data_IF_595087060165
#
_entry.id   IF_595087060165
#
_cell.length_a   1.000
_cell.length_b   1.000
_cell.length_c   1.000
_cell.angle_alpha   90.00
_cell.angle_beta   90.00
_cell.angle_gamma   90.00
#
_symmetry.space_group_name_H-M   'P 1'
#
loop_
_entity.id
_entity.type
_entity.pdbx_description
1 polymer ?
#
# COMPACT_ATOMS: atom_id res chain seq x y z
N UNK A 1 87.32 24.65 -16.31
CA UNK A 1 86.61 24.89 -15.18
C UNK A 1 85.29 25.04 -14.30
N UNK A 2 84.68 23.86 -14.20
CA UNK A 2 83.51 24.33 -13.39
C UNK A 2 83.47 24.69 -12.51
N UNK A 3 82.66 25.23 -11.83
CA UNK A 3 82.39 25.95 -10.21
C UNK A 3 80.61 25.78 -10.13
N UNK A 4 80.92 25.26 -9.31
CA UNK A 4 79.68 24.88 -8.05
C UNK A 4 79.68 25.86 -7.31
N UNK A 5 78.37 26.35 -7.18
CA UNK A 5 78.15 26.98 -5.93
C UNK A 5 76.81 27.05 -5.74
N UNK A 6 76.69 25.97 -4.63
CA UNK A 6 75.86 25.87 -3.24
C UNK A 6 74.52 26.51 -3.36
N UNK A 7 72.88 25.84 -3.39
CA UNK A 7 71.72 26.53 -3.69
C UNK A 7 71.56 26.21 -1.86
N UNK A 8 71.01 27.74 -1.73
CA UNK A 8 70.84 28.37 -0.11
C UNK A 8 69.09 28.09 -0.16
N UNK A 9 68.90 27.61 1.26
CA UNK A 9 67.71 27.01 1.64
C UNK A 9 67.01 27.89 2.66
N UNK A 10 66.25 28.81 2.06
CA UNK A 10 65.19 29.96 3.43
C UNK A 10 64.44 28.55 3.91
N UNK A 11 64.04 29.58 5.42
CA UNK A 11 63.21 28.54 6.12
C UNK A 11 62.05 29.09 5.45
N UNK A 12 60.76 27.57 5.46
CA UNK A 12 59.38 27.88 5.13
C UNK A 12 58.54 28.00 6.83
N UNK A 13 58.21 29.18 6.92
CA UNK A 13 57.47 29.41 7.72
C UNK A 13 56.32 28.57 7.86
N UNK A 14 55.81 28.11 8.71
CA UNK A 14 54.67 27.67 8.78
C UNK A 14 53.15 28.38 8.66
N UNK A 15 52.98 29.11 7.20
CA UNK A 15 51.89 29.92 7.01
C UNK A 15 50.60 29.16 8.38
N UNK A 16 50.07 29.62 9.13
CA UNK A 16 48.72 29.10 9.78
C UNK A 16 48.01 29.83 9.12
N UNK A 17 47.03 29.05 8.27
CA UNK A 17 45.89 29.31 7.61
C UNK A 17 44.56 29.45 8.55
N UNK A 18 44.22 30.66 8.68
CA UNK A 18 43.30 31.37 9.62
C UNK A 18 41.68 30.57 9.15
N UNK A 19 41.26 29.26 9.51
CA UNK A 19 39.98 28.62 9.69
C UNK A 19 39.00 29.64 8.85
N UNK A 20 38.30 29.77 8.15
CA UNK A 20 36.72 30.69 7.75
C UNK A 20 35.59 30.56 8.46
N UNK A 21 35.80 29.44 9.36
CA UNK A 21 34.56 29.23 10.29
C UNK A 21 34.69 30.46 11.56
N UNK A 22 33.94 31.48 10.64
CA UNK A 22 33.43 32.36 12.65
C UNK A 22 32.60 31.64 13.62
N UNK A 23 33.28 31.23 14.74
CA UNK A 23 32.25 30.46 15.28
C UNK A 23 30.76 31.37 15.58
N UNK A 24 30.84 32.48 15.11
CA UNK A 24 29.18 32.97 15.29
C UNK A 24 28.38 32.41 13.98
N UNK A 25 29.10 32.40 12.92
CA UNK A 25 27.91 31.88 11.72
C UNK A 25 27.75 30.77 12.13
N UNK A 26 28.26 29.54 12.56
CA UNK A 26 28.34 28.62 12.83
C UNK A 26 27.23 28.35 13.97
N UNK A 27 27.11 29.61 15.24
CA UNK A 27 26.38 29.27 16.22
C UNK A 27 25.03 29.74 15.58
N UNK A 28 24.75 30.59 14.52
CA UNK A 28 23.81 31.51 14.69
C UNK A 28 22.82 30.35 13.05
N UNK A 29 23.61 29.53 12.39
CA UNK A 29 22.95 28.18 11.79
C UNK A 29 22.86 27.64 12.21
N UNK A 30 23.49 27.01 13.29
CA UNK A 30 22.63 25.96 14.43
C UNK A 30 21.62 26.13 15.12
N UNK A 31 21.41 28.01 15.42
CA UNK A 31 20.49 28.51 15.96
C UNK A 31 19.13 28.01 14.86
N UNK A 32 19.24 28.70 13.58
CA UNK A 32 18.43 28.72 12.87
C UNK A 32 17.55 26.98 12.52
N UNK A 33 18.99 26.29 12.77
CA UNK A 33 18.77 24.50 12.59
C UNK A 33 17.20 24.06 13.25
N UNK A 34 17.87 24.44 14.64
CA UNK A 34 16.97 24.00 16.07
C UNK A 34 15.61 24.74 15.79
N UNK A 35 15.60 26.01 15.45
CA UNK A 35 14.45 26.48 15.32
C UNK A 35 13.48 25.98 14.10
N UNK A 36 14.10 25.97 13.01
CA UNK A 36 13.40 25.02 12.14
C UNK A 36 13.30 23.36 12.16
N UNK A 37 13.40 22.89 12.87
CA UNK A 37 13.12 20.99 13.50
C UNK A 37 11.61 21.81 14.37
N UNK A 38 12.01 22.53 15.38
CA UNK A 38 11.10 22.80 16.58
C UNK A 38 9.84 23.66 15.86
N UNK A 39 9.75 24.23 15.19
CA UNK A 39 8.63 24.95 13.93
C UNK A 39 8.16 23.58 13.29
N UNK A 40 9.16 22.80 12.23
CA UNK A 40 8.47 21.39 11.73
C UNK A 40 7.91 20.39 12.76
N UNK A 41 8.00 20.19 13.45
CA UNK A 41 7.79 19.35 14.44
C UNK A 41 6.31 20.01 14.95
N UNK A 42 6.12 20.96 15.42
CA UNK A 42 4.85 21.75 15.35
C UNK A 42 3.72 21.53 15.06
N UNK A 43 4.27 22.16 13.42
CA UNK A 43 3.19 22.12 12.19
C UNK A 43 3.09 20.74 11.80
N UNK A 44 4.48 19.84 11.80
CA UNK A 44 3.59 18.28 12.05
C UNK A 44 2.48 18.13 12.85
N UNK A 45 2.97 18.23 13.87
CA UNK A 45 1.76 17.58 15.31
C UNK A 45 0.60 18.47 15.08
N UNK A 46 0.17 19.28 14.02
CA UNK A 46 -1.07 20.03 13.87
C UNK A 46 -1.36 20.10 12.63
N UNK A 47 -1.12 18.71 11.74
CA UNK A 47 -1.27 18.45 10.37
C UNK A 47 -2.66 17.38 10.99
N UNK A 48 -3.60 18.32 10.97
CA UNK A 48 -4.85 17.72 10.54
C UNK A 48 -5.17 16.33 9.50
N UNK A 49 -4.45 15.04 9.95
CA UNK A 49 -4.46 14.32 8.70
C UNK A 49 -6.44 13.83 8.65
N UNK A 50 -7.17 14.97 8.16
CA UNK A 50 -8.62 13.91 7.84
C UNK A 50 -8.26 12.65 6.94
N UNK A 51 -8.62 11.31 7.95
CA UNK A 51 -8.20 10.29 7.73
C UNK A 51 -9.25 9.50 6.20
N UNK A 52 -8.44 10.44 5.30
CA UNK A 52 -8.82 9.75 3.31
C UNK A 52 -8.03 9.27 3.37
N UNK A 53 -6.62 8.94 4.45
CA UNK A 53 -5.51 7.59 3.88
C UNK A 53 -6.17 6.06 3.79
N UNK A 54 -6.68 5.98 2.79
CA UNK A 54 -6.77 4.67 2.00
C UNK A 54 -5.31 3.84 2.04
N UNK A 55 -4.42 3.28 3.15
CA UNK A 55 -3.22 2.90 2.98
C UNK A 55 -2.65 2.23 4.62
N UNK A 56 -3.58 2.17 4.88
CA UNK A 56 -3.12 0.60 6.42
C UNK A 56 -3.45 -0.68 5.97
N UNK A 57 -3.03 -1.92 5.20
CA UNK A 57 -3.23 -3.12 4.95
C UNK A 57 -4.18 -3.38 6.28
N UNK A 58 -3.64 -3.19 7.56
CA UNK A 58 -4.33 -3.68 9.07
C UNK A 58 -5.32 -2.97 9.34
N UNK A 59 -5.84 -1.72 8.25
CA UNK A 59 -6.86 -0.85 8.77
C UNK A 59 -8.36 -1.57 7.98
N UNK A 60 -7.79 -2.01 6.82
CA UNK A 60 -9.11 -2.50 5.95
C UNK A 60 -9.05 -4.75 6.69
N UNK A 61 -8.06 -5.13 7.31
CA UNK A 61 -7.95 -6.19 8.00
C UNK A 61 -8.88 -6.65 8.97
N UNK A 62 -8.53 -5.16 9.91
CA UNK A 62 -9.04 -4.81 10.98
C UNK A 62 -10.56 -4.31 11.04
N UNK A 63 -11.09 -3.79 9.94
CA UNK A 63 -12.59 -4.06 9.43
C UNK A 63 -13.20 -5.10 8.47
N UNK A 64 -12.65 -5.57 8.54
CA UNK A 64 -13.23 -6.73 7.63
C UNK A 64 -14.44 -7.77 8.56
N UNK A 65 -15.74 -7.92 7.92
CA UNK A 65 -16.19 -8.71 8.74
C UNK A 65 -15.91 -9.92 8.97
N UNK A 66 -15.81 -10.23 10.58
CA UNK A 66 -15.31 -11.29 11.42
C UNK A 66 -13.86 -11.81 10.92
N UNK A 67 -13.08 -11.07 11.12
CA UNK A 67 -11.47 -10.30 11.41
C UNK A 67 -10.90 -12.14 11.26
N UNK A 68 -10.86 -12.38 12.12
CA UNK A 68 -10.36 -13.78 12.49
C UNK A 68 -10.53 -14.95 11.31
N UNK A 69 -11.88 -15.16 11.14
CA UNK A 69 -12.36 -15.92 10.38
C UNK A 69 -12.06 -15.65 8.32
N UNK A 70 -11.98 -14.42 8.55
CA UNK A 70 -11.48 -13.63 7.31
C UNK A 70 -10.50 -13.65 6.84
N UNK A 71 -9.07 -13.61 7.79
CA UNK A 71 -7.68 -14.14 7.40
C UNK A 71 -7.39 -15.64 7.73
N UNK A 72 -8.30 -16.11 8.33
CA UNK A 72 -7.90 -18.09 7.99
C UNK A 72 -8.28 -18.81 7.14
N UNK A 73 -10.07 -18.06 6.80
CA UNK A 73 -10.14 -18.51 5.49
C UNK A 73 -10.51 -18.20 4.04
N UNK A 74 -10.12 -16.78 4.10
CA UNK A 74 -9.77 -15.65 2.84
C UNK A 74 -8.96 -14.75 3.00
N UNK A 75 -9.54 -13.46 2.69
CA UNK A 75 -8.41 -12.34 2.46
C UNK A 75 -9.80 -11.16 2.44
N UNK A 76 -9.27 -10.10 3.56
CA UNK A 76 -10.07 -9.17 3.88
C UNK A 76 -10.05 -8.69 2.14
N UNK A 77 -11.20 -7.60 2.19
CA UNK A 77 -11.51 -6.48 0.81
C UNK A 77 -12.22 -5.39 0.99
N UNK A 78 -12.44 -4.63 0.24
CA UNK A 78 -12.89 -3.81 0.15
C UNK A 78 -14.13 -3.32 -0.76
N UNK A 79 -15.49 -3.79 -0.43
CA UNK A 79 -16.47 -4.20 -1.25
C UNK A 79 -16.87 -2.21 -2.33
N UNK A 80 -17.29 -2.48 -3.44
CA UNK A 80 -17.65 -1.50 -3.62
C UNK A 80 -18.95 -1.49 -4.78
N UNK A 81 -20.02 -1.02 -4.15
CA UNK A 81 -21.40 -1.33 -4.79
C UNK A 81 -21.71 0.27 -5.48
N UNK A 82 -21.69 -0.16 -6.55
CA UNK A 82 -22.19 0.96 -8.07
C UNK A 82 -22.90 0.71 -8.45
N UNK A 83 -23.97 1.81 -9.27
CA UNK A 83 -25.06 1.40 -10.29
C UNK A 83 -24.64 1.90 -11.23
N UNK A 84 -25.04 0.86 -12.58
CA UNK A 84 -24.50 1.30 -13.81
C UNK A 84 -25.96 1.47 -14.67
N UNK A 85 -26.45 2.86 -15.01
CA UNK A 85 -27.43 3.11 -15.47
C UNK A 85 -27.21 2.87 -17.57
N UNK A 86 -28.07 2.52 -18.23
CA UNK A 86 -27.93 2.00 -19.18
C UNK A 86 -29.20 2.60 -20.18
N UNK A 87 -29.41 3.89 -20.68
CA UNK A 87 -30.58 4.49 -21.07
C UNK A 87 -30.39 3.74 -22.57
N UNK A 88 -31.91 3.80 -23.36
CA UNK A 88 -31.45 3.05 -24.81
C UNK A 88 -32.55 4.15 -25.55
N UNK A 89 -32.62 5.07 -25.32
CA UNK A 89 -33.23 6.24 -26.10
C UNK A 89 -33.36 7.68 -25.33
N UNK A 90 -31.75 8.67 -25.75
CA UNK A 90 -30.68 8.11 -26.53
C UNK A 90 -30.24 7.29 -25.85
N UNK A 91 -29.01 6.80 -26.23
CA UNK A 91 -28.28 5.99 -25.96
C UNK A 91 -27.16 6.42 -24.91
N UNK A 92 -26.81 6.31 -23.64
CA UNK A 92 -26.63 6.93 -22.78
C UNK A 92 -26.11 5.88 -21.43
N UNK A 93 -24.72 5.72 -20.94
CA UNK A 93 -24.45 5.21 -19.49
C UNK A 93 -24.25 6.12 -18.60
N UNK A 94 -24.75 6.13 -17.52
CA UNK A 94 -24.02 6.44 -16.11
C UNK A 94 -23.57 5.34 -15.28
N UNK A 95 -22.63 6.29 -14.34
CA UNK A 95 -22.29 5.54 -13.33
C UNK A 95 -22.79 6.44 -11.89
N UNK A 96 -23.41 5.52 -10.78
CA UNK A 96 -23.09 6.41 -9.84
C UNK A 96 -21.95 6.56 -8.66
N UNK A 97 -21.66 7.53 -7.70
CA UNK A 97 -20.63 7.29 -6.67
C UNK A 97 -20.68 5.84 -5.93
N UNK A 98 -19.27 5.18 -5.94
CA UNK A 98 -19.41 3.99 -5.66
C UNK A 98 -19.77 4.49 -3.77
N UNK A 99 -20.34 3.02 -3.58
CA UNK A 99 -20.24 3.29 -2.32
C UNK A 99 -19.35 1.90 -1.09
N UNK A 100 -18.52 2.42 -0.34
CA UNK A 100 -17.31 2.03 -0.19
C UNK A 100 -17.94 0.76 1.31
N UNK A 101 -17.24 -0.67 1.22
CA UNK A 101 -17.50 -1.12 2.64
C UNK A 101 -16.89 -2.51 3.05
N UNK A 102 -16.31 -2.97 3.81
CA UNK A 102 -15.70 -3.79 3.91
C UNK A 102 -16.18 -5.08 3.76
N UNK A 103 -15.27 -5.96 3.14
CA UNK A 103 -16.17 -7.15 3.12
C UNK A 103 -14.45 -8.58 3.19
N UNK A 104 -14.65 -9.96 2.74
CA UNK A 104 -14.19 -10.95 2.81
C UNK A 104 -14.51 -11.97 1.69
N UNK A 105 -13.68 -12.17 0.92
CA UNK A 105 -13.55 -13.26 -0.06
C UNK A 105 -12.70 -14.23 0.72
N UNK A 106 -13.52 -15.18 0.65
CA UNK A 106 -13.40 -16.82 0.43
C UNK A 106 -12.91 -17.38 -0.22
N UNK A 107 -11.47 -18.25 0.11
CA UNK A 107 -10.91 -19.51 -0.22
C UNK A 107 -11.78 -20.36 -0.78
N UNK A 108 -11.83 -20.81 -1.95
CA UNK A 108 -12.57 -21.72 -2.72
C UNK A 108 -12.51 -23.21 -1.49
N UNK A 109 -11.59 -23.72 -1.31
CA UNK A 109 -11.37 -24.52 -0.66
C UNK A 109 -12.10 -24.40 0.88
N UNK A 110 -12.72 -23.43 1.43
CA UNK A 110 -13.38 -23.26 3.04
C UNK A 110 -14.80 -22.49 2.86
N UNK A 111 -15.36 -23.14 1.86
CA UNK A 111 -17.04 -22.64 1.43
C UNK A 111 -18.04 -23.79 2.73
N UNK A 112 -17.28 -24.77 3.11
CA UNK A 112 -18.13 -25.10 3.95
C UNK A 112 -18.47 -24.69 5.42
N UNK A 113 -17.85 -23.36 5.60
CA UNK A 113 -17.97 -23.04 6.93
C UNK A 113 -19.53 -21.97 6.81
N UNK A 114 -20.12 -21.37 5.30
CA UNK A 114 -20.89 -20.95 4.88
C UNK A 114 -22.36 -22.08 5.05
N UNK A 115 -22.01 -22.90 4.79
CA UNK A 115 -23.13 -24.16 4.53
C UNK A 115 -23.03 -24.68 5.85
N UNK A 116 -22.15 -24.61 6.64
CA UNK A 116 -22.33 -25.16 8.09
C UNK A 116 -23.26 -23.86 9.09
N UNK A 117 -22.84 -22.90 8.75
CA UNK A 117 -23.95 -21.95 8.86
C UNK A 117 -25.31 -21.42 8.51
N UNK A 118 -25.90 -22.02 7.75
CA UNK A 118 -26.98 -22.27 6.60
C UNK A 118 -27.16 -21.26 6.01
N UNK A 119 -25.78 -20.05 6.06
CA UNK A 119 -25.96 -19.29 4.97
C UNK A 119 -25.76 -19.20 3.11
N UNK A 120 -25.71 -20.47 2.85
CA UNK A 120 -25.59 -21.00 1.81
C UNK A 120 -26.29 -22.32 1.49
N UNK A 121 -27.09 -22.53 0.46
CA UNK A 121 -27.33 -24.22 0.21
C UNK A 121 -26.15 -24.69 -0.41
N UNK A 122 -26.49 -26.33 -0.67
CA UNK A 122 -25.45 -27.16 -1.53
C UNK A 122 -25.59 -26.78 -2.86
N UNK A 123 -26.74 -26.19 -3.13
CA UNK A 123 -26.92 -26.25 -4.95
C UNK A 123 -26.34 -24.91 -5.23
N UNK A 124 -25.84 -23.74 -4.40
CA UNK A 124 -25.52 -22.75 -4.54
C UNK A 124 -24.51 -23.20 -4.62
N UNK A 125 -23.49 -23.53 -3.74
CA UNK A 125 -21.96 -24.15 -3.93
C UNK A 125 -22.00 -24.58 -5.22
N UNK A 126 -22.35 -25.49 -5.23
CA UNK A 126 -22.49 -25.98 -6.69
C UNK A 126 -22.58 -25.25 -8.00
N UNK A 127 -23.65 -24.81 -7.78
CA UNK A 127 -23.68 -23.20 -9.18
C UNK A 127 -22.10 -22.05 -8.94
N UNK A 128 -21.95 -22.01 -7.99
CA UNK A 128 -21.19 -21.28 -7.89
C UNK A 128 -19.13 -22.00 -8.14
N UNK A 129 -19.27 -23.07 -7.97
CA UNK A 129 -18.27 -23.96 -8.25
C UNK A 129 -18.18 -24.68 -9.84
N UNK A 130 -19.25 -24.49 -10.43
CA UNK A 130 -19.23 -24.72 -11.59
C UNK A 130 -18.47 -23.38 -12.40
N UNK A 131 -19.16 -22.30 -11.31
CA UNK A 131 -18.78 -21.28 -12.77
C UNK A 131 -17.23 -21.14 -12.24
N UNK A 132 -16.27 -21.79 -11.86
CA UNK A 132 -15.23 -20.77 -11.48
C UNK A 132 -14.92 -19.66 -10.68
N UNK A 133 -15.85 -19.59 -9.74
CA UNK A 133 -15.84 -18.00 -9.11
C UNK A 133 -15.53 -18.75 -7.27
N UNK A 134 -15.62 -17.59 -6.46
CA UNK A 134 -15.90 -17.64 -5.05
C UNK A 134 -16.85 -17.55 -4.66
N UNK A 135 -16.73 -17.10 -3.32
CA UNK A 135 -17.81 -16.69 -2.20
C UNK A 135 -17.23 -15.40 -1.96
N UNK A 136 -17.75 -14.17 -1.90
CA UNK A 136 -17.44 -12.81 -1.00
C UNK A 136 -18.63 -12.83 -0.08
N UNK A 137 -18.59 -11.78 1.16
CA UNK A 137 -19.65 -11.43 1.81
C UNK A 137 -19.15 -9.88 2.57
N UNK A 138 -20.12 -9.06 2.71
CA UNK A 138 -19.84 -8.08 3.54
C UNK A 138 -21.04 -8.14 4.70
N UNK A 139 -20.84 -7.19 6.11
CA UNK A 139 -21.41 -7.33 7.06
C UNK A 139 -20.93 -8.85 7.95
N UNK A 140 -21.57 -9.16 9.24
CA UNK A 140 -20.92 -10.28 10.26
C UNK A 140 -21.37 -11.68 9.87
N UNK A 141 -21.39 -12.74 9.40
CA UNK A 141 -21.74 -13.96 9.74
C UNK A 141 -22.78 -14.08 10.64
N UNK A 142 -22.67 -13.87 11.70
CA UNK A 142 -23.47 -14.03 12.81
C UNK A 142 -25.16 -13.07 12.82
N UNK A 143 -25.21 -12.26 11.87
CA UNK A 143 -26.39 -11.69 11.55
C UNK A 143 -26.95 -11.68 10.57
N UNK A 144 -27.07 -11.20 9.53
CA UNK A 144 -27.30 -11.05 8.26
C UNK A 144 -26.59 -10.46 7.23
N UNK A 145 -25.70 -11.35 6.94
CA UNK A 145 -24.58 -10.66 5.78
C UNK A 145 -24.68 -11.07 4.36
N UNK A 146 -24.42 -10.17 3.50
CA UNK A 146 -24.87 -10.38 2.26
C UNK A 146 -23.66 -11.39 1.41
N UNK A 147 -23.94 -12.36 1.20
CA UNK A 147 -23.43 -13.06 0.08
C UNK A 147 -23.30 -13.33 -0.86
N UNK A 148 -22.03 -12.96 -1.83
CA UNK A 148 -22.13 -13.31 -2.88
C UNK A 148 -21.13 -13.98 -3.82
N UNK A 149 -21.62 -15.01 -4.60
CA UNK A 149 -20.79 -15.51 -5.45
C UNK A 149 -19.80 -14.70 -6.54
N UNK A 150 -19.36 -14.43 -6.39
CA UNK A 150 -18.15 -13.34 -7.27
C UNK A 150 -17.08 -14.15 -8.32
N UNK A 151 -17.19 -13.61 -9.06
CA UNK A 151 -15.79 -14.11 -10.12
C UNK A 151 -14.39 -13.73 -10.21
N UNK A 152 -13.78 -14.34 -9.91
CA UNK A 152 -12.31 -14.10 -9.92
C UNK A 152 -11.70 -13.75 -11.13
N UNK A 153 -11.35 -12.70 -11.68
CA UNK A 153 -10.65 -12.39 -13.43
C UNK A 153 -9.14 -12.73 -13.01
N UNK A 154 -8.62 -13.77 -13.31
CA UNK A 154 -7.36 -14.55 -13.32
C UNK A 154 -6.60 -13.93 -14.62
N UNK A 155 -7.16 -12.88 -15.43
CA UNK A 155 -6.67 -12.89 -16.94
C UNK A 155 -5.90 -10.85 -16.38
N UNK A 156 -5.87 -10.52 -15.24
CA UNK A 156 -5.28 -9.36 -15.45
C UNK A 156 -3.71 -9.90 -15.01
N UNK A 157 -3.20 -10.64 -16.08
CA UNK A 157 -1.49 -10.88 -15.85
C UNK A 157 -1.03 -10.09 -16.13
N UNK A 158 -0.11 -9.58 -14.66
CA UNK A 158 0.48 -8.33 -14.28
C UNK A 158 1.00 -7.70 -15.21
N UNK A 159 0.76 -6.64 -15.28
CA UNK A 159 1.11 -6.05 -16.81
C UNK A 159 2.49 -5.04 -16.18
N UNK A 160 2.64 -5.06 -15.26
CA UNK A 160 3.76 -4.61 -14.45
C UNK A 160 4.83 -5.33 -14.75
N UNK A 161 4.84 -6.12 -15.00
CA UNK A 161 6.17 -7.66 -15.23
C UNK A 161 6.27 -7.81 -16.31
N UNK A 162 5.89 -7.00 -17.59
CA UNK A 162 6.50 -6.90 -18.51
C UNK A 162 7.06 -5.49 -19.34
N UNK A 163 7.94 -4.75 -18.49
CA UNK A 163 8.31 -4.01 -18.32
C UNK A 163 9.97 -3.99 -19.01
N UNK A 164 10.05 -4.08 -20.00
CA UNK A 164 11.72 -4.18 -20.76
C UNK A 164 12.40 -3.25 -20.20
N UNK A 165 13.05 -3.03 -18.93
CA UNK A 165 13.92 -2.50 -18.36
C UNK A 165 14.13 -2.63 -16.82
N UNK A 166 13.28 -3.40 -16.34
CA UNK A 166 13.82 -3.58 -15.03
C UNK A 166 14.66 -5.29 -15.01
N UNK A 167 16.01 -4.94 -14.40
CA UNK A 167 16.94 -5.80 -14.74
C UNK A 167 16.54 -7.07 -13.85
N UNK A 168 16.66 -7.65 -14.50
CA UNK A 168 17.28 -9.29 -13.59
C UNK A 168 17.68 -9.56 -12.23
N UNK A 169 16.67 -9.07 -11.24
CA UNK A 169 17.30 -9.23 -10.30
C UNK A 169 16.19 -10.92 -10.05
N UNK A 170 16.45 -11.78 -9.73
CA UNK A 170 15.13 -12.94 -9.77
C UNK A 170 15.17 -12.95 -8.14
N UNK A 171 13.59 -12.20 -8.02
CA UNK A 171 12.69 -12.53 -6.67
C UNK A 171 12.34 -13.89 -7.05
N UNK A 172 12.50 -14.71 -6.37
CA UNK A 172 11.79 -16.36 -5.99
C UNK A 172 10.36 -16.30 -6.18
N UNK A 173 9.74 -16.41 -7.05
CA UNK A 173 8.39 -17.42 -6.76
C UNK A 173 7.78 -17.32 -5.41
N UNK A 174 6.55 -16.76 -5.33
CA UNK A 174 5.69 -17.42 -3.98
C UNK A 174 4.70 -17.24 -4.50
N UNK A 175 4.11 -18.05 -5.34
CA UNK A 175 3.34 -18.77 -6.26
C UNK A 175 2.61 -20.18 -5.49
N UNK A 176 2.90 -20.18 -4.82
CA UNK A 176 2.06 -21.44 -4.05
C UNK A 176 1.72 -21.07 -2.44
N UNK A 177 0.86 -19.65 -2.28
CA UNK A 177 0.44 -19.36 -1.05
C UNK A 177 -1.04 -18.27 -1.17
N UNK A 178 -2.12 -18.62 -2.27
CA UNK A 178 -3.27 -18.27 -2.22
C UNK A 178 -3.67 -19.76 -2.04
#
# INVERSE_FOLDING_TARGET
>A
MYRETTRSRTPRTPGNKPSPFNYLSLALMAGIFILGIGAGVAFSSTATFTPENVASLEFIDRSAPNPELCVQYGASATVMDTRLFVTFKPFSVYVSQPRMQPGCVLRTNNWAILEQRRLVNSDQVRDCKNRMNTFGFTGNLDGSPQINCIYQNEIAGNMFLNQPGMGTGATTRDSERF
#
